data_IF_205956539889
#
_entry.id   IF_205956539889
#
_cell.length_a   1.000
_cell.length_b   1.000
_cell.length_c   1.000
_cell.angle_alpha   90.00
_cell.angle_beta   90.00
_cell.angle_gamma   90.00
#
_symmetry.space_group_name_H-M   'P 1'
#
loop_
_entity.id
_entity.type
_entity.pdbx_description
1 polymer ?
#
# COMPACT_ATOMS: atom_id res chain seq x y z
N UNK A 1 -49.92 -27.01 -33.30
CA UNK A 1 -49.20 -27.12 -34.61
C UNK A 1 -48.77 -26.24 -35.40
N UNK A 2 -46.96 -26.09 -35.05
CA UNK A 2 -45.77 -25.16 -35.25
C UNK A 2 -44.44 -25.51 -34.66
N UNK A 3 -43.79 -26.01 -35.53
CA UNK A 3 -42.35 -26.52 -35.15
C UNK A 3 -41.39 -25.22 -34.66
N UNK A 4 -40.77 -24.94 -33.65
CA UNK A 4 -40.05 -24.58 -33.65
C UNK A 4 -38.79 -24.97 -34.39
N UNK A 5 -37.89 -23.88 -35.65
CA UNK A 5 -36.61 -24.80 -36.24
C UNK A 5 -35.14 -24.55 -35.58
N UNK A 6 -34.46 -25.21 -35.73
CA UNK A 6 -33.12 -25.39 -35.24
C UNK A 6 -32.30 -24.58 -36.01
N UNK A 7 -31.35 -23.58 -35.17
CA UNK A 7 -30.50 -22.87 -36.07
C UNK A 7 -28.86 -23.58 -35.64
N UNK A 8 -28.29 -23.81 -36.39
CA UNK A 8 -26.92 -24.42 -36.30
C UNK A 8 -25.86 -23.63 -36.18
N UNK A 9 -24.48 -23.54 -34.68
CA UNK A 9 -24.08 -22.30 -35.15
C UNK A 9 -22.42 -22.85 -36.16
N UNK A 10 -22.16 -21.53 -36.73
CA UNK A 10 -20.93 -21.59 -37.80
C UNK A 10 -19.82 -22.14 -37.19
N UNK A 11 -19.14 -22.75 -38.14
CA UNK A 11 -17.95 -23.48 -38.01
C UNK A 11 -17.39 -22.03 -38.92
N UNK A 12 -16.17 -21.56 -38.39
CA UNK A 12 -14.97 -21.23 -38.67
C UNK A 12 -13.66 -20.95 -37.64
N UNK A 13 -12.68 -21.98 -37.90
CA UNK A 13 -11.40 -22.07 -37.87
C UNK A 13 -10.73 -21.59 -38.54
N UNK A 14 -9.82 -20.68 -38.39
CA UNK A 14 -8.53 -20.29 -39.37
C UNK A 14 -7.20 -20.34 -38.29
N UNK A 15 -6.26 -20.84 -38.97
CA UNK A 15 -5.24 -21.79 -38.70
C UNK A 15 -4.52 -20.34 -38.02
N UNK A 16 -3.53 -20.89 -36.86
CA UNK A 16 -2.29 -19.77 -35.93
C UNK A 16 -1.28 -20.36 -36.73
N UNK A 17 -0.61 -18.74 -37.47
CA UNK A 17 0.48 -18.73 -38.00
C UNK A 17 1.91 -18.74 -37.18
N UNK A 18 2.88 -20.05 -37.04
CA UNK A 18 3.79 -19.84 -36.59
C UNK A 18 4.56 -19.01 -36.56
N UNK A 19 5.14 -17.61 -36.12
CA UNK A 19 6.09 -16.52 -36.45
C UNK A 19 7.64 -17.44 -35.88
N UNK A 20 8.12 -17.85 -36.79
CA UNK A 20 9.23 -18.31 -37.14
C UNK A 20 10.65 -17.00 -36.56
N UNK A 21 11.15 -18.01 -35.54
CA UNK A 21 12.40 -16.98 -34.78
C UNK A 21 13.72 -16.94 -36.40
N UNK A 22 13.98 -16.00 -36.61
CA UNK A 22 15.60 -15.81 -36.71
C UNK A 22 15.45 -14.53 -37.43
N UNK A 23 16.38 -13.49 -37.02
CA UNK A 23 17.23 -12.31 -37.41
C UNK A 23 18.38 -11.77 -35.85
N UNK A 24 19.07 -12.76 -35.45
CA UNK A 24 20.10 -11.98 -34.76
C UNK A 24 21.23 -10.81 -35.74
N UNK A 25 20.88 -9.43 -35.30
CA UNK A 25 21.48 -8.63 -35.61
C UNK A 25 22.33 -7.80 -34.67
N UNK A 26 23.89 -8.66 -35.64
CA UNK A 26 25.35 -8.13 -34.70
C UNK A 26 25.01 -6.49 -34.66
N UNK A 27 25.01 -6.02 -33.61
CA UNK A 27 25.29 -4.82 -32.69
C UNK A 27 27.00 -4.40 -33.16
N UNK A 28 27.12 -3.90 -34.15
CA UNK A 28 28.72 -3.47 -34.36
C UNK A 28 29.28 -2.95 -32.49
N UNK A 29 30.58 -3.36 -32.12
CA UNK A 29 30.94 -2.75 -30.82
C UNK A 29 32.07 -1.57 -31.77
N UNK A 30 31.64 -0.17 -31.34
CA UNK A 30 32.46 0.85 -31.18
C UNK A 30 33.65 1.04 -30.59
N UNK A 31 34.82 0.45 -31.05
CA UNK A 31 35.92 0.93 -29.74
C UNK A 31 36.18 2.32 -29.60
N UNK A 32 36.15 2.62 -27.89
CA UNK A 32 36.59 3.91 -27.81
C UNK A 32 35.43 5.00 -26.79
N UNK A 33 35.16 4.38 -25.52
CA UNK A 33 34.72 5.29 -24.19
C UNK A 33 35.83 4.87 -23.14
N UNK A 34 36.49 5.61 -22.91
CA UNK A 34 37.31 5.85 -22.06
C UNK A 34 36.87 5.07 -20.54
N UNK A 35 37.31 4.22 -20.18
CA UNK A 35 36.78 3.89 -18.63
C UNK A 35 37.23 4.90 -17.37
N UNK A 36 36.67 5.87 -17.20
CA UNK A 36 36.49 6.57 -16.16
C UNK A 36 35.82 5.91 -14.93
N UNK A 37 36.49 4.58 -14.04
CA UNK A 37 36.47 4.34 -13.13
C UNK A 37 35.76 5.54 -11.85
N UNK A 38 34.37 5.38 -12.13
CA UNK A 38 33.35 6.22 -11.24
C UNK A 38 33.57 4.99 -10.28
N UNK A 39 34.01 5.24 -9.16
CA UNK A 39 33.87 4.18 -7.73
C UNK A 39 32.35 4.47 -7.61
N UNK A 40 31.85 3.28 -7.02
CA UNK A 40 30.03 2.96 -7.30
C UNK A 40 29.53 4.47 -5.67
N UNK A 41 28.74 5.12 -6.77
CA UNK A 41 28.37 6.28 -5.67
C UNK A 41 27.29 5.14 -4.97
N UNK A 42 27.39 5.03 -3.28
CA UNK A 42 26.33 4.57 -2.41
C UNK A 42 25.14 5.03 -2.35
N UNK A 43 24.42 4.88 -3.31
CA UNK A 43 23.26 5.64 -3.22
C UNK A 43 22.47 5.93 -1.85
N UNK A 44 22.33 6.88 -1.76
CA UNK A 44 22.01 7.86 -0.63
C UNK A 44 20.47 7.38 -0.52
N UNK A 45 20.10 7.10 0.38
CA UNK A 45 18.62 6.66 0.48
C UNK A 45 18.18 8.78 0.03
N UNK A 46 17.02 8.44 -0.40
CA UNK A 46 16.03 9.54 -0.95
C UNK A 46 15.64 10.55 0.34
N UNK A 47 16.05 11.64 0.28
CA UNK A 47 15.45 12.64 1.44
C UNK A 47 14.69 12.85 2.11
N UNK A 48 13.32 12.50 1.01
CA UNK A 48 12.50 12.43 1.60
C UNK A 48 12.05 11.04 2.54
N UNK A 49 12.62 10.14 2.21
CA UNK A 49 12.92 8.86 2.98
C UNK A 49 13.43 9.15 4.26
N UNK A 50 14.53 9.70 4.39
CA UNK A 50 15.08 10.59 5.22
C UNK A 50 14.66 11.15 6.90
N UNK A 51 13.82 12.31 6.22
CA UNK A 51 12.87 13.37 6.63
C UNK A 51 11.30 12.35 6.91
N UNK A 52 11.39 10.97 6.50
CA UNK A 52 10.25 10.68 6.86
C UNK A 52 10.69 9.20 8.19
N UNK A 53 12.32 8.47 8.25
CA UNK A 53 12.35 8.22 9.27
C UNK A 53 12.60 9.21 10.72
N UNK A 54 12.88 9.90 10.81
CA UNK A 54 13.45 11.41 11.63
C UNK A 54 11.87 11.71 11.94
N UNK A 55 10.89 12.07 11.25
CA UNK A 55 9.13 11.84 11.91
C UNK A 55 8.80 11.20 12.58
N UNK A 56 9.14 9.28 12.16
CA UNK A 56 8.49 8.23 12.74
C UNK A 56 9.31 8.27 14.23
N UNK A 57 10.58 8.10 13.88
CA UNK A 57 11.55 8.22 15.20
C UNK A 57 10.80 9.23 16.40
N UNK A 58 10.79 10.59 15.95
CA UNK A 58 10.13 11.61 16.83
C UNK A 58 9.03 10.72 17.71
N UNK A 59 7.74 10.61 16.80
CA UNK A 59 6.55 9.73 16.84
C UNK A 59 6.30 8.93 17.74
N UNK A 60 7.09 7.86 16.96
CA UNK A 60 7.66 6.72 18.08
C UNK A 60 6.18 6.38 17.87
N UNK A 61 5.44 5.53 16.52
CA UNK A 61 3.72 5.00 16.13
C UNK A 61 3.76 4.12 17.28
N UNK A 62 4.50 2.84 16.90
CA UNK A 62 4.51 1.81 17.84
C UNK A 62 4.69 2.02 19.12
N UNK A 63 4.52 2.84 20.07
CA UNK A 63 5.00 3.07 21.42
C UNK A 63 3.43 3.82 21.72
N UNK A 64 2.71 3.71 20.83
CA UNK A 64 1.29 3.97 21.16
C UNK A 64 0.36 3.09 21.78
N UNK A 65 -1.10 3.51 22.62
CA UNK A 65 -1.58 2.96 23.66
C UNK A 65 -2.16 1.49 22.60
N UNK A 66 -2.24 1.80 21.67
CA UNK A 66 -3.17 0.66 20.60
C UNK A 66 -1.94 -0.49 20.59
N UNK A 67 -0.97 -0.21 20.24
CA UNK A 67 0.64 -1.17 20.45
C UNK A 67 1.18 -1.50 21.19
N UNK A 68 0.80 -0.36 22.13
CA UNK A 68 1.34 -1.21 23.83
C UNK A 68 0.55 -2.26 24.52
N UNK A 69 -0.88 -1.75 24.02
CA UNK A 69 -2.06 -2.65 25.03
C UNK A 69 -1.94 -4.20 23.94
N UNK A 70 -1.56 -3.88 23.00
CA UNK A 70 -1.87 -5.75 22.32
C UNK A 70 -0.47 -6.51 22.26
N UNK A 71 0.45 -5.73 22.99
CA UNK A 71 1.72 -6.50 23.24
C UNK A 71 1.87 -6.92 24.52
N UNK A 72 1.16 -5.89 25.73
CA UNK A 72 1.24 -6.84 27.04
C UNK A 72 0.12 -6.99 27.84
N UNK A 73 -1.23 -7.59 27.17
CA UNK A 73 -2.32 -7.95 27.47
C UNK A 73 -3.65 -7.50 27.05
N UNK A 74 -2.89 -5.94 27.46
CA UNK A 74 -4.47 -5.17 27.99
C UNK A 74 -5.73 -5.00 26.91
N UNK A 75 -4.99 -5.58 25.57
CA UNK A 75 -6.20 -5.52 24.23
C UNK A 75 -6.66 -6.94 24.42
N UNK A 76 -7.86 -7.00 24.48
CA UNK A 76 -8.51 -8.54 24.10
C UNK A 76 -8.80 -8.91 22.51
N UNK A 77 -8.67 -10.19 22.54
CA UNK A 77 -9.18 -10.47 21.17
C UNK A 77 -10.02 -10.26 20.75
N UNK A 78 -10.98 -10.07 21.20
CA UNK A 78 -12.52 -9.75 20.24
C UNK A 78 -12.91 -7.95 19.91
N UNK A 79 -11.56 -6.99 21.30
CA UNK A 79 -11.34 -6.08 21.04
C UNK A 79 -10.88 -5.68 19.83
N UNK A 80 -9.41 -6.62 19.30
CA UNK A 80 -8.24 -6.60 18.28
C UNK A 80 -9.02 -6.49 17.02
N UNK A 81 -10.37 -7.84 17.09
CA UNK A 81 -11.05 -8.26 16.00
C UNK A 81 -11.67 -7.02 15.51
N UNK A 82 -12.40 -6.31 16.74
CA UNK A 82 -13.62 -5.32 15.73
C UNK A 82 -12.66 -3.88 15.37
N UNK A 83 -11.01 -4.19 15.95
CA UNK A 83 -10.48 -2.90 14.86
C UNK A 83 -9.42 -3.43 13.69
N UNK A 84 -9.54 -4.77 13.86
CA UNK A 84 -9.38 -4.73 12.44
C UNK A 84 -10.46 -5.27 10.81
N UNK A 85 -12.28 -5.54 11.70
CA UNK A 85 -12.71 -5.01 10.99
C UNK A 85 -13.02 -3.46 10.32
N UNK A 86 -13.13 -2.89 11.26
CA UNK A 86 -12.96 -1.38 10.66
C UNK A 86 -11.68 -0.93 10.19
N UNK A 87 -10.43 -1.67 10.28
CA UNK A 87 -9.37 -1.52 9.40
C UNK A 87 -9.56 -2.25 7.66
N UNK A 88 -10.53 -3.13 7.63
CA UNK A 88 -10.80 -3.83 6.07
C UNK A 88 -11.29 -2.36 5.02
N UNK A 89 -11.87 -1.73 6.05
CA UNK A 89 -12.72 -0.69 5.31
C UNK A 89 -11.33 0.31 4.78
N UNK A 90 -10.36 0.58 5.38
CA UNK A 90 -9.58 1.15 5.10
C UNK A 90 -8.00 0.74 3.92
N UNK A 91 -8.28 -0.44 4.10
CA UNK A 91 -7.57 -1.40 2.81
C UNK A 91 -8.26 -1.67 1.60
N UNK A 92 -9.82 -1.67 1.90
CA UNK A 92 -10.35 -1.87 0.57
C UNK A 92 -10.41 -0.44 -0.15
N UNK A 93 -10.20 0.59 0.61
CA UNK A 93 -10.04 1.92 -0.14
C UNK A 93 -9.28 2.57 0.04
N UNK A 94 -8.05 2.11 0.16
CA UNK A 94 -6.71 2.19 0.11
C UNK A 94 -6.27 2.87 -1.13
N UNK A 95 -6.66 1.60 -2.96
CA UNK A 95 -5.91 2.03 -4.18
C UNK A 95 -6.52 3.07 -4.56
N UNK A 96 -7.46 3.91 -4.06
CA UNK A 96 -8.60 4.71 -4.82
C UNK A 96 -8.05 6.12 -4.54
N UNK A 97 -7.75 6.33 -3.77
CA UNK A 97 -6.63 7.67 -3.00
C UNK A 97 -5.38 7.78 -4.37
N UNK A 98 -4.66 6.42 -4.24
CA UNK A 98 -3.66 6.29 -5.63
C UNK A 98 -4.01 6.75 -7.10
N UNK A 99 -5.23 6.13 -7.29
CA UNK A 99 -5.69 5.78 -8.48
C UNK A 99 -6.29 7.27 -8.66
N UNK A 100 -6.69 8.85 -7.90
CA UNK A 100 -7.00 10.03 -7.51
C UNK A 100 -5.82 10.57 -8.12
N UNK A 101 -4.56 10.17 -7.63
CA UNK A 101 -3.44 11.21 -7.68
C UNK A 101 -2.73 10.76 -8.92
N UNK A 102 -2.45 9.37 -9.69
CA UNK A 102 -2.65 8.87 -10.93
C UNK A 102 -3.10 9.70 -12.47
N UNK A 103 -4.35 10.15 -12.00
CA UNK A 103 -5.05 10.45 -13.26
C UNK A 103 -4.36 11.90 -12.97
N UNK A 104 -3.94 12.62 -11.91
CA UNK A 104 -3.56 13.92 -12.13
C UNK A 104 -2.10 14.67 -12.75
N UNK A 105 -1.45 13.45 -12.88
CA UNK A 105 0.24 13.22 -13.25
C UNK A 105 -0.23 13.45 -14.96
N UNK A 106 1.13 14.22 -15.60
CA UNK A 106 0.67 14.18 -17.03
C UNK A 106 1.27 13.43 -17.88
N UNK A 107 1.91 12.90 -17.34
CA UNK A 107 1.96 11.59 -18.67
C UNK A 107 2.40 10.16 -17.94
N UNK A 108 2.37 9.14 -19.31
CA UNK A 108 3.15 8.16 -18.60
C UNK A 108 4.10 7.60 -17.87
N UNK A 109 5.14 7.77 -17.72
CA UNK A 109 6.03 7.93 -16.84
C UNK A 109 5.99 8.28 -15.44
N UNK A 110 5.73 9.45 -15.65
CA UNK A 110 5.42 10.02 -13.89
C UNK A 110 4.15 9.49 -13.21
N UNK A 111 3.18 8.31 -14.23
CA UNK A 111 2.03 7.28 -13.50
C UNK A 111 2.66 6.21 -12.87
N UNK A 112 3.49 5.63 -13.98
CA UNK A 112 4.22 4.02 -13.96
C UNK A 112 4.45 3.37 -12.33
N UNK A 113 4.56 4.00 -11.82
CA UNK A 113 5.02 3.08 -10.26
C UNK A 113 4.13 3.29 -9.32
N UNK A 114 2.82 4.08 -9.31
CA UNK A 114 1.29 4.54 -9.17
C UNK A 114 0.61 3.25 -9.68
N UNK A 115 1.26 3.23 -10.99
CA UNK A 115 -0.31 2.23 -12.07
C UNK A 115 0.18 0.65 -11.28
N UNK A 116 1.73 0.17 -10.63
CA UNK A 116 2.40 -1.04 -10.89
C UNK A 116 1.63 -1.13 -8.89
N UNK A 117 2.02 -0.31 -8.03
CA UNK A 117 1.26 -0.26 -6.82
C UNK A 117 -0.05 -0.73 -6.89
N UNK A 118 -0.52 -0.17 -7.44
CA UNK A 118 -2.18 -0.17 -8.23
C UNK A 118 -2.89 -1.99 -8.60
N UNK A 119 -1.67 -2.20 -9.47
CA UNK A 119 -1.84 -3.66 -10.03
C UNK A 119 -1.14 -4.98 -8.84
N UNK A 120 -0.54 -4.42 -8.07
CA UNK A 120 -0.36 -5.24 -6.61
C UNK A 120 -1.49 -4.80 -5.84
N UNK A 121 -1.76 -3.78 -5.69
CA UNK A 121 -3.32 -3.39 -4.35
C UNK A 121 -4.57 -4.55 -4.99
N UNK A 122 -4.54 -4.93 -6.32
CA UNK A 122 -5.76 -5.51 -7.21
C UNK A 122 -5.24 -7.42 -7.34
N UNK A 123 -4.54 -7.72 -7.04
CA UNK A 123 -3.52 -8.86 -6.95
C UNK A 123 -3.01 -9.38 -8.35
N UNK A 124 -2.15 -8.84 -9.28
CA UNK A 124 -1.67 -8.30 -10.36
C UNK A 124 -2.66 -9.13 -11.47
N UNK A 125 -4.05 -9.40 -11.49
CA UNK A 125 -4.79 -9.77 -12.40
C UNK A 125 -5.35 -10.94 -11.69
N UNK A 126 -4.95 -11.95 -10.01
CA UNK A 126 -5.42 -12.61 -9.88
C UNK A 126 -6.15 -11.59 -8.72
N UNK A 127 -7.68 -11.76 -8.96
CA UNK A 127 -8.94 -10.70 -7.46
C UNK A 127 -8.28 -11.67 -6.71
N UNK A 128 -8.28 -13.20 -6.12
CA UNK A 128 -8.11 -13.56 -5.05
C UNK A 128 -6.87 -13.45 -4.41
N UNK A 129 -5.83 -12.97 -4.80
CA UNK A 129 -4.62 -12.68 -4.08
C UNK A 129 -4.76 -10.30 -3.65
N UNK A 130 -5.68 -10.04 -4.33
CA UNK A 130 -5.82 -8.71 -3.75
C UNK A 130 -5.67 -7.87 -2.44
N UNK A 131 -5.29 -7.18 -1.86
CA UNK A 131 -5.38 -7.11 -0.70
C UNK A 131 -6.27 -6.99 0.09
N UNK A 132 -7.27 -6.29 -0.25
CA UNK A 132 -8.34 -7.08 0.71
C UNK A 132 -9.11 -8.43 0.65
N UNK A 133 -8.78 -9.15 0.21
CA UNK A 133 -8.81 -10.56 0.41
C UNK A 133 -7.95 -11.34 0.91
N UNK A 134 -6.74 -11.39 1.08
CA UNK A 134 -5.73 -11.53 2.13
C UNK A 134 -5.93 -10.81 3.58
N UNK A 135 -6.11 -9.33 3.42
CA UNK A 135 -7.17 -9.16 5.07
C UNK A 135 -8.24 -9.88 5.50
N UNK A 136 -8.83 -10.04 4.59
CA UNK A 136 -10.34 -10.67 5.22
C UNK A 136 -10.57 -12.15 5.10
N UNK A 137 -9.52 -12.69 4.75
CA UNK A 137 -8.65 -14.24 4.94
C UNK A 137 -7.88 -14.15 6.47
N UNK A 138 -7.30 -13.10 6.86
CA UNK A 138 -6.39 -13.05 8.58
C UNK A 138 -8.01 -12.48 8.95
N UNK A 139 -8.78 -11.65 8.98
CA UNK A 139 -9.71 -11.63 9.45
C UNK A 139 -10.75 -12.90 10.08
N UNK A 140 -11.35 -13.90 9.02
CA UNK A 140 -11.64 -15.01 9.46
C UNK A 140 -10.46 -15.65 10.17
N UNK A 141 -8.82 -16.08 10.47
CA UNK A 141 -8.67 -16.35 11.13
C UNK A 141 -8.25 -16.23 12.28
N UNK A 142 -9.10 -15.01 12.96
CA UNK A 142 -8.99 -14.25 14.66
C UNK A 142 -10.69 -14.61 14.30
N UNK A 143 -11.37 -15.01 13.53
CA UNK A 143 -12.88 -14.85 13.80
C UNK A 143 -14.01 -13.74 13.94
N UNK A 144 -12.95 -13.19 12.83
CA UNK A 144 -13.81 -12.16 12.19
C UNK A 144 -14.69 -12.51 11.01
N UNK A 145 -15.90 -11.74 10.86
CA UNK A 145 -17.02 -11.91 9.52
C UNK A 145 -15.52 -11.62 8.21
N UNK A 146 -15.32 -10.26 7.91
CA UNK A 146 -14.44 -10.46 6.88
C UNK A 146 -15.58 -9.92 5.52
N UNK A 147 -17.07 -10.10 5.96
CA UNK A 147 -17.88 -9.60 4.68
C UNK A 147 -18.26 -8.37 4.75
N UNK A 148 -19.28 -8.20 3.79
CA UNK A 148 -19.71 -6.94 3.58
C UNK A 148 -20.77 -6.35 4.67
N UNK A 149 -21.30 -7.11 5.51
CA UNK A 149 -22.36 -7.06 6.39
C UNK A 149 -22.42 -5.70 7.54
N UNK A 150 -20.64 -5.63 8.22
CA UNK A 150 -20.59 -4.62 8.65
C UNK A 150 -20.28 -3.31 7.88
N UNK A 151 -20.19 -2.56 9.11
CA UNK A 151 -20.50 -0.85 8.49
C UNK A 151 -19.33 -0.07 9.07
N UNK A 152 -18.47 0.55 7.99
CA UNK A 152 -18.08 0.96 8.28
C UNK A 152 -17.65 2.68 9.39
N UNK A 153 -17.04 2.74 10.03
CA UNK A 153 -17.18 3.36 11.14
C UNK A 153 -16.52 4.82 11.02
N UNK A 154 -16.98 5.81 11.99
CA UNK A 154 -17.08 7.09 11.66
C UNK A 154 -15.16 7.62 11.44
N UNK A 155 -14.56 6.85 12.10
CA UNK A 155 -12.91 7.22 12.01
C UNK A 155 -12.38 6.55 10.97
N UNK A 156 -12.96 5.13 10.48
CA UNK A 156 -12.40 4.63 9.66
C UNK A 156 -12.57 5.89 7.96
N UNK A 157 -13.73 6.52 7.97
CA UNK A 157 -14.48 7.28 6.94
C UNK A 157 -13.95 8.41 6.94
N UNK A 158 -13.47 8.79 8.41
CA UNK A 158 -12.96 10.34 8.17
C UNK A 158 -11.08 10.01 7.45
N UNK A 159 -10.68 9.16 8.39
CA UNK A 159 -9.04 8.67 7.27
C UNK A 159 -9.58 8.17 5.98
N UNK A 160 -10.17 7.82 5.03
CA UNK A 160 -10.44 7.25 4.25
C UNK A 160 -10.98 8.76 3.17
N UNK A 161 -11.20 9.51 3.76
CA UNK A 161 -11.94 10.72 3.32
C UNK A 161 -10.68 11.93 3.04
N UNK A 162 -10.15 11.75 4.35
CA UNK A 162 -8.77 12.49 4.11
C UNK A 162 -7.77 12.42 3.22
N UNK A 163 -7.62 10.90 2.88
CA UNK A 163 -6.31 10.48 2.30
C UNK A 163 -6.94 10.87 0.44
N UNK A 164 -8.43 10.45 0.13
CA UNK A 164 -8.99 11.04 -1.05
C UNK A 164 -8.99 12.20 -1.43
N UNK A 165 -8.89 13.12 -0.27
CA UNK A 165 -8.97 14.56 -0.60
C UNK A 165 -7.62 15.18 -0.28
N UNK A 166 -6.75 14.44 -0.13
CA UNK A 166 -5.14 14.77 -0.14
C UNK A 166 -5.27 15.31 -1.57
N UNK A 167 -4.96 13.48 -1.85
CA UNK A 167 -4.83 13.02 -3.48
C UNK A 167 -5.65 13.70 -4.69
N UNK A 168 -7.11 14.47 -4.34
CA UNK A 168 -7.58 15.00 -5.01
C UNK A 168 -7.25 16.55 -5.38
N UNK A 169 -6.91 17.07 -4.26
CA UNK A 169 -7.01 18.53 -4.07
C UNK A 169 -5.59 19.27 -3.50
N UNK A 170 -4.82 18.17 -2.49
CA UNK A 170 -3.25 19.36 -2.21
C UNK A 170 -2.04 19.04 -3.59
N UNK A 171 -1.12 19.45 -3.19
CA UNK A 171 -0.05 19.48 -4.79
C UNK A 171 -0.01 18.14 -4.62
N UNK A 172 0.70 17.45 -5.96
CA UNK A 172 0.68 16.12 -6.31
C UNK A 172 2.48 15.77 -5.37
N UNK A 173 3.22 16.47 -5.06
CA UNK A 173 4.50 15.86 -4.39
C UNK A 173 3.62 15.96 -2.88
N UNK A 174 3.08 16.91 -2.54
CA UNK A 174 2.77 16.56 -0.87
C UNK A 174 1.24 15.21 -0.83
N UNK A 175 0.92 14.72 -1.80
CA UNK A 175 0.10 13.82 -2.27
C UNK A 175 0.73 12.28 -1.99
N UNK A 176 1.71 12.47 -2.78
CA UNK A 176 3.16 11.04 -2.82
C UNK A 176 3.25 10.66 -1.78
N UNK A 177 4.07 12.34 -0.76
CA UNK A 177 5.01 11.85 0.39
C UNK A 177 3.81 11.92 1.48
N UNK A 178 2.59 11.86 1.56
CA UNK A 178 1.59 11.69 2.29
C UNK A 178 1.25 9.97 2.31
N UNK A 179 1.48 9.89 1.37
CA UNK A 179 0.96 8.04 0.59
C UNK A 179 2.06 7.68 1.40
N UNK A 180 3.52 7.73 0.79
CA UNK A 180 4.81 7.30 1.22
C UNK A 180 4.80 6.73 2.53
N UNK A 181 4.76 8.25 3.53
CA UNK A 181 5.02 7.92 4.86
C UNK A 181 4.13 6.83 5.26
N UNK A 182 2.75 6.73 4.94
CA UNK A 182 1.49 5.68 4.94
C UNK A 182 2.24 4.31 4.79
N UNK A 183 2.83 4.10 3.80
CA UNK A 183 2.84 3.22 3.11
C UNK A 183 4.47 2.44 4.25
N UNK A 184 5.46 3.07 4.73
CA UNK A 184 6.56 3.46 4.89
C UNK A 184 6.37 2.95 6.65
N UNK A 185 5.32 3.43 7.74
CA UNK A 185 4.69 3.35 8.88
C UNK A 185 3.86 1.72 8.61
N UNK A 186 3.27 1.35 7.58
CA UNK A 186 2.75 0.05 7.33
C UNK A 186 3.00 -0.90 7.55
N UNK A 187 4.66 -0.85 6.90
CA UNK A 187 5.51 -2.02 6.73
C UNK A 187 6.16 -2.48 8.09
N UNK A 188 6.35 -1.56 9.00
CA UNK A 188 6.85 -2.09 10.19
C UNK A 188 5.64 -2.07 11.11
N UNK A 189 4.74 -1.63 10.95
CA UNK A 189 3.25 -2.02 12.02
C UNK A 189 2.64 -3.12 11.84
N UNK A 190 2.22 -4.15 10.27
CA UNK A 190 2.82 -4.85 9.84
C UNK A 190 3.31 -5.94 10.42
N UNK A 191 4.95 -6.00 10.53
CA UNK A 191 5.70 -6.46 11.05
C UNK A 191 5.13 -6.99 12.61
N UNK A 192 4.93 -5.64 13.11
CA UNK A 192 4.91 -5.55 14.90
C UNK A 192 3.74 -6.15 15.25
N UNK A 193 2.67 -6.09 14.13
CA UNK A 193 1.01 -6.70 14.56
C UNK A 193 1.24 -8.04 14.32
N UNK A 194 1.56 -8.58 13.34
CA UNK A 194 1.80 -10.18 12.77
C UNK A 194 2.74 -10.78 13.53
N UNK A 195 4.09 -10.03 14.49
CA UNK A 195 4.36 -10.74 15.67
C UNK A 195 3.76 -10.75 17.13
N UNK A 196 3.39 -9.64 17.25
CA UNK A 196 2.02 -9.36 18.16
C UNK A 196 1.11 -10.61 18.27
N UNK A 197 0.46 -10.91 17.54
CA UNK A 197 -0.69 -11.63 17.26
C UNK A 197 -0.53 -13.11 17.67
N UNK A 198 0.91 -13.62 16.84
CA UNK A 198 0.98 -14.98 16.76
C UNK A 198 1.90 -15.16 18.06
N UNK A 199 2.37 -13.87 19.00
CA UNK A 199 2.47 -14.11 20.12
C UNK A 199 1.76 -14.56 21.45
N UNK A 200 0.71 -14.02 21.03
CA UNK A 200 -0.53 -14.27 21.63
C UNK A 200 -1.33 -15.23 21.67
N UNK A 201 -0.42 -16.06 21.05
CA UNK A 201 -1.31 -16.94 20.52
C UNK A 201 -2.86 -17.03 19.68
N UNK A 202 -3.11 -16.48 18.72
CA UNK A 202 -4.68 -15.53 18.33
C UNK A 202 -4.31 -15.98 17.02
N UNK A 203 -3.29 -16.31 16.24
CA UNK A 203 -2.74 -16.65 14.89
C UNK A 203 -1.78 -17.55 14.51
N UNK A 204 -1.49 -18.60 13.94
CA UNK A 204 -0.48 -19.36 13.22
C UNK A 204 0.21 -18.72 12.37
N UNK A 205 1.63 -18.60 12.15
CA UNK A 205 2.58 -17.55 11.67
C UNK A 205 2.39 -17.48 9.51
N UNK A 206 1.80 -18.86 9.42
CA UNK A 206 1.38 -19.28 8.41
C UNK A 206 -0.45 -18.92 7.87
N UNK A 207 -1.26 -17.96 8.69
CA UNK A 207 -2.31 -17.43 8.49
C UNK A 207 -2.05 -15.97 8.06
N UNK A 208 -0.55 -15.14 8.40
CA UNK A 208 -0.09 -14.18 8.52
C UNK A 208 0.04 -13.59 7.11
N UNK A 209 -0.74 -14.06 5.95
CA UNK A 209 -0.44 -13.62 4.21
C UNK A 209 -0.85 -12.47 4.60
N UNK A 210 -1.70 -11.53 4.76
CA UNK A 210 -1.63 -10.27 4.81
C UNK A 210 -0.63 -9.11 5.25
N UNK A 211 -0.61 -9.15 6.51
CA UNK A 211 0.65 -8.61 7.27
C UNK A 211 2.06 -9.01 7.12
N UNK A 212 2.63 -10.40 6.77
CA UNK A 212 3.87 -10.91 6.14
C UNK A 212 4.26 -10.13 4.62
N UNK A 213 3.38 -10.02 3.93
CA UNK A 213 3.11 -9.16 2.87
C UNK A 213 3.71 -8.25 2.56
N UNK A 214 2.65 -6.89 3.40
CA UNK A 214 2.77 -5.88 3.97
C UNK A 214 4.23 -5.32 4.58
N UNK A 215 4.56 -6.21 5.59
CA UNK A 215 5.96 -6.44 6.03
C UNK A 215 7.13 -6.19 5.17
N UNK A 216 6.93 -6.50 3.75
CA UNK A 216 7.97 -6.44 2.68
C UNK A 216 7.89 -5.31 1.89
N UNK A 217 6.39 -5.57 0.99
CA UNK A 217 6.50 -4.87 -0.20
C UNK A 217 6.48 -3.21 0.29
N UNK A 218 5.49 -2.70 1.09
CA UNK A 218 5.04 -1.42 1.54
C UNK A 218 6.83 -0.09 1.59
N UNK A 219 7.76 -1.50 1.99
CA UNK A 219 8.89 -0.75 2.05
C UNK A 219 9.47 -0.25 0.63
N UNK A 220 9.31 -1.40 -0.53
CA UNK A 220 9.33 -0.61 -1.57
C UNK A 220 8.32 0.39 -2.33
N UNK A 221 7.26 0.23 -1.96
CA UNK A 221 5.82 1.05 -1.95
C UNK A 221 6.18 2.75 -2.00
N UNK A 222 6.60 2.38 -0.67
CA UNK A 222 6.74 3.96 0.49
C UNK A 222 8.18 4.61 -0.35
N UNK A 223 8.95 3.81 -1.13
CA UNK A 223 10.56 4.18 -2.02
C UNK A 223 10.54 4.71 -3.01
N UNK A 224 9.67 3.95 -3.98
CA UNK A 224 8.92 4.24 -4.74
C UNK A 224 8.00 5.86 -4.93
N UNK A 225 7.42 5.94 -3.96
CA UNK A 225 6.89 7.51 -3.40
C UNK A 225 7.49 8.16 -3.00
N UNK A 226 8.98 8.00 -2.49
CA UNK A 226 9.70 9.33 -2.13
C UNK A 226 10.51 9.50 -3.19
N UNK A 227 11.00 8.70 -4.19
CA UNK A 227 11.66 8.79 -5.31
C UNK A 227 10.47 9.93 -6.05
N UNK A 228 9.23 9.81 -6.13
CA UNK A 228 8.83 10.86 -6.96
C UNK A 228 8.72 12.57 -6.55
N UNK A 229 9.21 12.02 -5.81
CA UNK A 229 9.40 13.76 -5.00
C UNK A 229 11.56 14.32 -4.69
N UNK A 230 11.79 13.21 -4.85
CA UNK A 230 13.57 13.12 -4.55
C UNK A 230 13.92 14.62 -5.33
N UNK A 231 13.49 15.07 -6.23
CA UNK A 231 13.76 16.33 -7.00
C UNK A 231 13.29 17.29 -6.94
N UNK A 232 12.72 17.58 -5.85
CA UNK A 232 11.85 18.74 -4.81
C UNK A 232 12.98 19.42 -4.38
N UNK A 233 13.47 18.24 -3.49
CA UNK A 233 14.63 18.66 -2.04
C UNK A 233 15.95 19.57 -3.08
N UNK A 234 16.18 19.76 -4.66
CA UNK A 234 17.20 20.34 -5.08
C UNK A 234 16.41 21.71 -5.63
N UNK A 235 14.98 21.84 -6.01
CA UNK A 235 14.62 23.02 -5.81
C UNK A 235 13.89 24.13 -5.34
N UNK A 236 14.59 24.05 -4.19
CA UNK A 236 14.53 25.10 -3.35
C UNK A 236 13.24 24.72 -1.88
N UNK A 237 13.09 25.68 -1.19
CA UNK A 237 12.93 25.63 0.43
C UNK A 237 11.48 25.12 0.61
N UNK A 238 11.16 26.17 -0.45
CA UNK A 238 9.20 26.38 -1.14
C UNK A 238 8.69 24.69 -1.10
N UNK A 239 9.85 23.42 -2.03
CA UNK A 239 9.24 22.92 -2.75
C UNK A 239 9.70 21.55 -1.67
N UNK A 240 10.58 21.62 -0.76
CA UNK A 240 10.65 20.98 0.17
C UNK A 240 9.92 21.16 1.39
N UNK A 241 9.24 22.46 1.95
CA UNK A 241 8.23 22.23 2.82
C UNK A 241 6.59 21.65 2.44
N UNK A 242 6.94 21.46 1.14
CA UNK A 242 5.74 21.03 0.17
C UNK A 242 5.55 19.74 0.80
N UNK A 243 6.29 18.94 0.84
CA UNK A 243 7.20 17.80 0.80
C UNK A 243 7.06 17.13 2.28
N UNK A 244 7.39 18.15 2.79
CA UNK A 244 7.54 17.72 4.79
C UNK A 244 6.05 17.93 5.18
N UNK A 245 5.21 18.86 4.36
CA UNK A 245 3.69 18.94 4.93
C UNK A 245 2.79 17.73 4.81
N UNK A 246 3.19 16.91 3.37
CA UNK A 246 2.69 16.04 3.06
C UNK A 246 3.33 14.47 3.91
N UNK A 247 4.51 14.38 4.19
CA UNK A 247 4.62 13.74 5.20
C UNK A 247 4.03 13.84 7.21
N UNK A 248 4.39 15.28 6.69
CA UNK A 248 3.56 15.29 8.57
C UNK A 248 2.12 15.36 8.58
N UNK A 249 1.18 15.25 7.50
CA UNK A 249 -0.10 15.02 7.15
C UNK A 249 -0.08 13.62 7.41
N UNK A 250 0.29 12.96 6.59
CA UNK A 250 0.00 11.02 6.33
C UNK A 250 0.04 10.94 7.62
N UNK A 251 1.64 10.88 8.49
CA UNK A 251 1.74 10.08 9.43
C UNK A 251 0.63 10.95 10.69
N UNK A 252 0.27 12.17 10.86
CA UNK A 252 -1.00 12.16 11.54
C UNK A 252 -2.20 11.82 11.63
N UNK A 253 -2.64 11.72 10.02
CA UNK A 253 -4.01 10.61 9.76
C UNK A 253 -3.78 9.17 10.44
N UNK A 254 -2.43 8.91 9.87
CA UNK A 254 -2.59 7.38 10.62
C UNK A 254 -2.56 6.92 11.91
N UNK A 255 -1.66 8.11 12.57
CA UNK A 255 -1.70 8.12 13.85
C UNK A 255 -2.82 8.43 14.89
N UNK A 256 -3.52 9.49 13.99
CA UNK A 256 -5.13 9.48 14.93
C UNK A 256 -6.00 8.33 14.42
N UNK A 257 -5.70 7.45 13.29
CA UNK A 257 -6.94 6.43 12.72
C UNK A 257 -6.50 5.53 13.92
N UNK A 258 -5.05 4.82 14.15
CA UNK A 258 -4.82 4.02 15.37
C UNK A 258 -5.29 4.71 16.86
N UNK A 259 -4.87 5.65 16.75
CA UNK A 259 -5.91 6.28 18.29
C UNK A 259 -7.42 5.83 18.26
N UNK A 260 -8.11 6.10 17.31
CA UNK A 260 -9.86 5.50 17.28
C UNK A 260 -9.64 4.34 17.27
N UNK A 261 -8.57 3.66 16.60
CA UNK A 261 -8.77 2.03 16.68
C UNK A 261 -8.62 1.71 17.65
N UNK A 262 -7.78 2.34 18.80
CA UNK A 262 -7.31 1.92 20.44
C UNK A 262 -8.34 2.26 21.38
N UNK A 263 -9.15 2.88 21.06
CA UNK A 263 -10.43 3.24 21.82
C UNK A 263 -12.10 2.34 21.63
N UNK A 264 -12.20 2.23 20.26
CA UNK A 264 -12.85 1.21 19.58
C UNK A 264 -12.63 -0.34 20.19
N UNK A 265 -11.16 -0.51 20.63
CA UNK A 265 -10.53 -2.11 21.35
C UNK A 265 -11.30 -1.81 22.63
N UNK A 266 -11.48 -0.77 23.22
CA UNK A 266 -11.75 -0.71 24.83
C UNK A 266 -12.92 -0.79 25.22
N UNK A 267 -13.81 -1.06 24.28
CA UNK A 267 -15.07 -1.46 24.42
C UNK A 267 -15.82 -2.53 24.70
N UNK A 268 -14.42 -3.66 24.31
CA UNK A 268 -14.44 -4.98 24.41
C UNK A 268 -13.35 -5.06 25.46
N UNK A 269 -13.48 -5.03 26.39
CA UNK A 269 -12.34 -5.40 28.07
C UNK A 269 -11.47 -6.76 27.81
N UNK A 270 -10.85 -6.97 27.92
CA UNK A 270 -9.95 -8.53 28.01
C UNK A 270 -11.19 -9.08 28.91
#
# INVERSE_FOLDING_TARGET
MNHPSKLSPPKNQAPHRALNAATAGRIAIIPGLNSNSSAPIKSQAPRARAAADQMLADRNILKKPYFADLTNGAMSLPGFRDTQEQFLFAVRFFSRPMAALASRLPDSASRLDLIHNLGEEHGEGNPATAHDKTFAQFLRSIGGRGDRDTKAGPAVDAFNHALIGVCLAKETDAAFSCLGIIEYAFADISAFIGNAVVARGWVRREDLVHYNLHAEIDKRHAEELFSAVEGRFDEGQANVDVVESGLRLGLHLFDAFYADLHQLSQTRPA
#
